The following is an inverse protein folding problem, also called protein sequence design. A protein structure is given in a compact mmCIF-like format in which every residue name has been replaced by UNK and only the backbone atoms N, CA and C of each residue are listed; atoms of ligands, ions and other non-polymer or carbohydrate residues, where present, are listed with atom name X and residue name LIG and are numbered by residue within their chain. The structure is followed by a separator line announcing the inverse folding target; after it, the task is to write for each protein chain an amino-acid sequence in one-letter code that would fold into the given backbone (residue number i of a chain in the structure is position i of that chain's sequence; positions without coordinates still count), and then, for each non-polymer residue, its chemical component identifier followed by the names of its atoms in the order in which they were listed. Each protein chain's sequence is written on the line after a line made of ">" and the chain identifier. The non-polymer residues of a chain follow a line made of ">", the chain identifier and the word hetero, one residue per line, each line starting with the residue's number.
data_IF_042676859020
#
_entry.id   IF_042676859020
#
_cell.length_a   1.000
_cell.length_b   1.000
_cell.length_c   1.000
_cell.angle_alpha   90.00
_cell.angle_beta   90.00
_cell.angle_gamma   90.00
#
_symmetry.space_group_name_H-M   'P 1'
#
loop_
_entity.id
_entity.type
_entity.pdbx_description
1 polymer ?
2 non-polymer ?
3 water ?
#
# COMPACT_ATOMS: atom_id res chain seq x y z
N UNK A 1 28.24 17.25 7.80
CA UNK A 1 29.25 16.26 7.42
C UNK A 1 28.58 14.96 6.97
N UNK A 2 29.38 13.90 6.78
CA UNK A 2 28.88 12.68 6.16
C UNK A 2 27.74 12.05 6.97
N UNK A 3 27.88 12.03 8.30
CA UNK A 3 26.86 11.42 9.14
C UNK A 3 25.56 12.24 9.14
N UNK A 4 25.67 13.57 9.17
CA UNK A 4 24.45 14.38 9.12
C UNK A 4 23.74 14.19 7.79
N UNK A 5 24.50 14.17 6.68
CA UNK A 5 23.90 13.95 5.37
C UNK A 5 23.23 12.58 5.29
N UNK A 6 23.86 11.54 5.85
CA UNK A 6 23.23 10.22 5.85
C UNK A 6 21.94 10.23 6.66
N UNK A 7 21.94 10.93 7.81
CA UNK A 7 20.73 11.01 8.63
C UNK A 7 19.61 11.73 7.89
N UNK A 8 19.94 12.84 7.20
CA UNK A 8 18.93 13.58 6.44
C UNK A 8 18.36 12.73 5.31
N UNK A 9 19.21 11.99 4.59
CA UNK A 9 18.71 11.16 3.50
C UNK A 9 17.86 10.00 4.04
N UNK A 10 18.24 9.42 5.19
CA UNK A 10 17.36 8.44 5.83
C UNK A 10 15.99 9.04 6.13
N UNK A 11 15.98 10.25 6.69
CA UNK A 11 14.73 10.97 6.91
C UNK A 11 13.93 11.14 5.61
N UNK A 12 14.59 11.57 4.54
CA UNK A 12 13.90 11.72 3.26
C UNK A 12 13.30 10.39 2.80
N UNK A 13 14.07 9.29 2.93
CA UNK A 13 13.57 7.98 2.52
C UNK A 13 12.38 7.52 3.36
N UNK A 14 12.37 7.85 4.64
CA UNK A 14 11.27 7.45 5.51
C UNK A 14 9.98 8.18 5.13
N UNK A 15 10.12 9.44 4.71
CA UNK A 15 8.96 10.15 4.18
C UNK A 15 8.37 9.44 2.97
N UNK A 16 9.22 9.00 2.05
CA UNK A 16 8.75 8.30 0.87
C UNK A 16 8.15 6.95 1.24
N UNK A 17 8.74 6.26 2.22
CA UNK A 17 8.25 4.95 2.62
C UNK A 17 6.85 5.03 3.21
N UNK A 18 6.66 5.92 4.18
CA UNK A 18 5.39 5.95 4.88
C UNK A 18 4.29 6.57 4.04
N UNK A 19 4.63 7.22 2.93
CA UNK A 19 3.58 7.64 2.00
C UNK A 19 2.83 6.45 1.42
N UNK A 20 3.42 5.26 1.46
CA UNK A 20 2.72 4.04 1.06
C UNK A 20 1.47 3.80 1.91
N UNK A 21 1.55 4.08 3.21
CA UNK A 21 0.41 3.95 4.11
C UNK A 21 -0.29 5.29 4.31
N UNK A 22 -0.16 6.19 3.35
CA UNK A 22 -0.93 7.44 3.25
C UNK A 22 -0.50 8.46 4.28
N UNK A 23 0.69 8.32 4.82
CA UNK A 23 1.23 9.34 5.70
C UNK A 23 1.91 10.41 4.87
N UNK A 24 1.55 11.69 5.06
CA UNK A 24 2.19 12.77 4.27
C UNK A 24 3.71 12.74 4.39
N UNK A 25 4.40 13.09 3.30
CA UNK A 25 5.85 12.88 3.24
C UNK A 25 6.60 13.70 4.28
N UNK A 26 6.20 14.96 4.50
CA UNK A 26 6.85 15.75 5.54
C UNK A 26 6.71 15.12 6.91
N UNK A 27 5.58 14.45 7.17
CA UNK A 27 5.39 13.76 8.45
C UNK A 27 6.30 12.55 8.57
N UNK A 28 6.39 11.74 7.51
CA UNK A 28 7.34 10.64 7.50
C UNK A 28 8.79 11.07 7.59
N UNK A 29 9.12 12.24 7.01
CA UNK A 29 10.48 12.76 7.15
C UNK A 29 10.78 13.14 8.59
N UNK A 30 9.81 13.77 9.27
CA UNK A 30 9.99 14.11 10.69
C UNK A 30 10.20 12.85 11.51
N UNK A 31 9.48 11.79 11.18
CA UNK A 31 9.60 10.53 11.90
C UNK A 31 11.00 9.92 11.71
N UNK A 32 11.48 9.87 10.46
CA UNK A 32 12.80 9.31 10.23
C UNK A 32 13.89 10.10 10.94
N UNK A 33 13.73 11.42 11.00
CA UNK A 33 14.64 12.25 11.78
C UNK A 33 14.60 11.87 13.26
N UNK A 34 13.39 11.79 13.84
CA UNK A 34 13.28 11.45 15.26
C UNK A 34 13.87 10.08 15.55
N UNK A 35 13.74 9.14 14.61
CA UNK A 35 14.25 7.79 14.82
C UNK A 35 15.75 7.78 15.11
N UNK A 36 16.51 8.72 14.56
CA UNK A 36 17.95 8.71 14.74
C UNK A 36 18.43 9.66 15.85
N UNK A 37 17.51 10.32 16.54
CA UNK A 37 17.84 11.16 17.69
C UNK A 37 17.91 10.33 18.97
N UNK A 38 19.02 10.47 19.71
CA UNK A 38 19.13 9.74 20.96
C UNK A 38 18.38 10.41 22.11
N UNK A 39 18.03 11.69 21.97
CA UNK A 39 17.31 12.42 23.01
C UNK A 39 16.08 13.08 22.41
N UNK A 40 15.11 13.37 23.27
CA UNK A 40 13.95 14.14 22.83
C UNK A 40 14.40 15.51 22.33
N UNK A 41 13.72 16.01 21.30
CA UNK A 41 14.13 17.23 20.62
C UNK A 41 13.00 18.24 20.60
N UNK A 42 13.35 19.52 20.56
CA UNK A 42 12.36 20.57 20.54
C UNK A 42 11.79 20.76 19.13
N UNK A 43 10.63 21.42 19.06
CA UNK A 43 10.08 21.78 17.75
C UNK A 43 11.04 22.64 16.96
N UNK A 44 11.77 23.53 17.65
CA UNK A 44 12.71 24.43 16.98
C UNK A 44 13.85 23.63 16.35
N UNK A 45 14.37 22.62 17.04
CA UNK A 45 15.45 21.80 16.49
C UNK A 45 14.97 21.01 15.27
N UNK A 46 13.80 20.38 15.36
CA UNK A 46 13.27 19.65 14.21
C UNK A 46 13.19 20.56 12.99
N UNK A 47 12.59 21.74 13.16
CA UNK A 47 12.44 22.66 12.04
C UNK A 47 13.76 23.14 11.48
N UNK A 48 14.73 23.42 12.36
CA UNK A 48 16.03 23.88 11.89
C UNK A 48 16.79 22.78 11.16
N UNK A 49 16.77 21.55 11.70
CA UNK A 49 17.55 20.48 11.11
C UNK A 49 16.94 19.99 9.80
N UNK A 50 15.62 20.05 9.66
CA UNK A 50 14.94 19.56 8.47
C UNK A 50 14.55 20.68 7.51
N UNK A 51 14.78 21.93 7.88
CA UNK A 51 14.36 23.04 7.02
C UNK A 51 12.85 23.15 6.91
N UNK A 52 12.13 22.94 8.00
CA UNK A 52 10.67 22.95 8.00
C UNK A 52 10.14 24.16 8.75
N UNK A 53 9.02 24.70 8.26
CA UNK A 53 8.38 25.83 8.93
C UNK A 53 7.84 25.41 10.28
N UNK A 54 7.68 26.37 11.21
CA UNK A 54 7.05 26.02 12.50
C UNK A 54 5.68 25.37 12.34
N UNK A 55 4.89 25.82 11.36
CA UNK A 55 3.60 25.19 11.12
C UNK A 55 3.73 23.77 10.60
N UNK A 56 4.69 23.52 9.71
CA UNK A 56 4.91 22.16 9.22
C UNK A 56 5.33 21.23 10.35
N UNK A 57 6.22 21.68 11.23
CA UNK A 57 6.66 20.86 12.35
C UNK A 57 5.48 20.55 13.27
N UNK A 58 4.70 21.58 13.60
CA UNK A 58 3.57 21.39 14.51
C UNK A 58 2.57 20.38 13.95
N UNK A 59 2.23 20.50 12.66
CA UNK A 59 1.31 19.56 12.01
C UNK A 59 1.90 18.15 12.00
N UNK A 60 3.17 18.03 11.65
CA UNK A 60 3.81 16.71 11.56
C UNK A 60 3.82 16.03 12.91
N UNK A 61 4.21 16.77 13.96
CA UNK A 61 4.23 16.19 15.30
C UNK A 61 2.84 15.72 15.72
N UNK A 62 1.81 16.55 15.47
CA UNK A 62 0.45 16.16 15.86
C UNK A 62 0.01 14.89 15.11
N UNK A 63 0.41 14.75 13.84
CA UNK A 63 0.05 13.54 13.11
C UNK A 63 0.81 12.33 13.62
N UNK A 64 2.11 12.48 13.89
CA UNK A 64 2.89 11.35 14.39
C UNK A 64 2.38 10.89 15.75
N UNK A 65 2.02 11.84 16.61
CA UNK A 65 1.49 11.48 17.93
C UNK A 65 0.16 10.75 17.78
N UNK A 66 -0.71 11.21 16.87
CA UNK A 66 -1.98 10.55 16.61
C UNK A 66 -1.79 9.11 16.14
N UNK A 67 -0.77 8.86 15.31
CA UNK A 67 -0.51 7.54 14.76
C UNK A 67 0.34 6.66 15.67
N UNK A 68 0.70 7.14 16.86
CA UNK A 68 1.47 6.32 17.77
C UNK A 68 2.91 6.17 17.39
N UNK A 69 3.45 7.12 16.62
CA UNK A 69 4.84 7.10 16.16
C UNK A 69 5.73 8.05 16.94
N UNK A 70 5.14 8.93 17.73
CA UNK A 70 5.91 9.87 18.53
C UNK A 70 5.16 10.16 19.82
N UNK A 71 5.91 10.69 20.79
CA UNK A 71 5.41 11.11 22.08
C UNK A 71 5.89 12.53 22.33
N UNK A 72 5.00 13.39 22.83
CA UNK A 72 5.37 14.73 23.27
C UNK A 72 5.58 14.74 24.78
N UNK A 73 6.55 15.53 25.23
CA UNK A 73 7.00 15.52 26.61
C UNK A 73 6.97 16.94 27.14
N UNK A 74 6.20 17.24 28.19
CA UNK A 74 6.22 18.58 28.77
C UNK A 74 7.53 18.86 29.48
N UNK A 75 7.82 20.15 29.65
CA UNK A 75 9.09 20.58 30.24
C UNK A 75 8.83 21.40 31.48
N UNK A 76 9.53 21.14 32.58
CA UNK A 76 9.36 21.97 33.79
C UNK A 76 9.68 23.43 33.49
N UNK A 77 8.76 24.31 33.88
CA UNK A 77 8.96 25.74 33.75
C UNK A 77 8.66 26.34 32.39
N UNK A 78 8.04 25.59 31.49
CA UNK A 78 7.77 26.09 30.15
C UNK A 78 6.55 25.38 29.56
N UNK A 79 5.97 25.99 28.54
CA UNK A 79 4.92 25.39 27.75
C UNK A 79 5.44 24.72 26.49
N UNK A 80 6.74 24.83 26.21
CA UNK A 80 7.31 24.16 25.06
C UNK A 80 7.36 22.65 25.29
N UNK A 81 7.22 21.91 24.22
CA UNK A 81 7.22 20.46 24.27
C UNK A 81 8.50 19.91 23.64
N UNK A 82 8.96 18.79 24.16
CA UNK A 82 9.94 17.99 23.45
C UNK A 82 9.25 16.80 22.80
N UNK A 83 9.91 16.23 21.78
CA UNK A 83 9.34 15.17 20.95
C UNK A 83 10.33 14.03 20.84
N UNK A 84 9.83 12.80 20.91
CA UNK A 84 10.66 11.63 20.66
C UNK A 84 9.86 10.60 19.88
N UNK A 85 10.58 9.79 19.10
CA UNK A 85 9.99 8.63 18.46
C UNK A 85 9.43 7.69 19.52
N UNK A 86 8.31 7.04 19.20
CA UNK A 86 7.67 6.16 20.16
C UNK A 86 6.88 5.10 19.41
N UNK A 87 6.36 4.12 20.17
CA UNK A 87 5.43 3.17 19.58
C UNK A 87 6.04 2.44 18.40
N UNK A 88 5.30 2.38 17.30
CA UNK A 88 5.79 1.68 16.13
C UNK A 88 4.76 1.70 15.03
N UNK A 89 4.96 0.83 14.04
CA UNK A 89 4.12 0.80 12.84
C UNK A 89 2.75 0.16 13.05
N UNK A 90 2.45 -0.37 14.25
CA UNK A 90 1.24 -1.18 14.40
C UNK A 90 -0.01 -0.46 13.91
N UNK A 91 -0.17 0.82 14.29
CA UNK A 91 -1.40 1.54 13.92
C UNK A 91 -1.49 1.77 12.42
N UNK A 92 -0.38 2.17 11.78
CA UNK A 92 -0.38 2.38 10.34
C UNK A 92 -0.72 1.10 9.60
N UNK A 93 -0.14 -0.01 10.04
CA UNK A 93 -0.41 -1.29 9.38
C UNK A 93 -1.85 -1.74 9.60
N UNK A 94 -2.38 -1.51 10.81
CA UNK A 94 -3.78 -1.84 11.06
C UNK A 94 -4.70 -1.02 10.17
N UNK A 95 -4.38 0.27 9.96
CA UNK A 95 -5.17 1.08 9.04
C UNK A 95 -5.10 0.53 7.63
N UNK A 96 -3.91 0.09 7.21
CA UNK A 96 -3.77 -0.52 5.89
C UNK A 96 -4.63 -1.78 5.78
N UNK A 97 -4.63 -2.61 6.82
CA UNK A 97 -5.45 -3.81 6.83
C UNK A 97 -6.93 -3.48 6.63
N UNK A 98 -7.40 -2.40 7.27
CA UNK A 98 -8.80 -2.02 7.15
C UNK A 98 -9.14 -1.58 5.73
N UNK A 99 -8.23 -0.87 5.06
CA UNK A 99 -8.45 -0.53 3.66
C UNK A 99 -8.51 -1.78 2.79
N UNK A 100 -7.64 -2.76 3.07
CA UNK A 100 -7.70 -4.02 2.34
C UNK A 100 -9.01 -4.76 2.59
N UNK A 101 -9.54 -4.69 3.81
CA UNK A 101 -10.81 -5.35 4.10
C UNK A 101 -11.93 -4.75 3.24
N UNK A 102 -11.88 -3.44 2.98
CA UNK A 102 -12.89 -2.82 2.13
C UNK A 102 -12.73 -3.28 0.68
N UNK A 103 -11.49 -3.46 0.21
CA UNK A 103 -11.25 -4.03 -1.11
C UNK A 103 -11.84 -5.43 -1.20
N UNK A 104 -11.70 -6.22 -0.13
CA UNK A 104 -12.22 -7.58 -0.18
C UNK A 104 -13.74 -7.55 -0.24
N UNK A 105 -14.38 -6.60 0.44
CA UNK A 105 -15.83 -6.47 0.32
C UNK A 105 -16.25 -6.12 -1.10
N UNK A 106 -15.49 -5.24 -1.76
CA UNK A 106 -15.75 -4.93 -3.16
C UNK A 106 -15.61 -6.18 -4.04
N UNK A 107 -14.55 -6.95 -3.83
CA UNK A 107 -14.38 -8.18 -4.60
C UNK A 107 -15.51 -9.17 -4.31
N UNK A 108 -15.89 -9.34 -3.05
CA UNK A 108 -16.99 -10.26 -2.73
C UNK A 108 -18.32 -9.75 -3.30
N UNK A 109 -18.46 -8.42 -3.45
CA UNK A 109 -19.65 -7.87 -4.10
C UNK A 109 -19.69 -8.26 -5.57
N UNK A 110 -18.56 -8.12 -6.27
CA UNK A 110 -18.49 -8.58 -7.65
C UNK A 110 -18.74 -10.07 -7.79
N UNK A 111 -18.19 -10.86 -6.87
CA UNK A 111 -18.50 -12.29 -6.84
C UNK A 111 -20.00 -12.55 -6.76
N UNK A 112 -20.71 -11.82 -5.89
CA UNK A 112 -22.15 -11.97 -5.76
C UNK A 112 -22.89 -11.55 -7.03
N UNK A 113 -22.38 -10.53 -7.73
CA UNK A 113 -23.02 -10.06 -8.96
C UNK A 113 -22.80 -11.00 -10.12
N UNK A 114 -21.79 -11.87 -10.03
CA UNK A 114 -21.49 -12.81 -11.12
C UNK A 114 -22.73 -13.61 -11.50
N UNK A 115 -23.02 -13.62 -12.79
CA UNK A 115 -24.25 -14.27 -13.24
C UNK A 115 -23.99 -15.52 -14.05
N UNK A 116 -22.79 -16.08 -13.97
CA UNK A 116 -22.63 -17.49 -14.32
C UNK A 116 -21.41 -18.06 -13.61
N UNK A 117 -21.29 -19.38 -13.68
CA UNK A 117 -20.38 -20.12 -12.81
C UNK A 117 -18.92 -19.78 -13.13
N UNK A 118 -18.61 -19.61 -14.41
CA UNK A 118 -17.24 -19.29 -14.81
C UNK A 118 -16.80 -17.95 -14.22
N UNK A 119 -17.67 -16.95 -14.29
CA UNK A 119 -17.35 -15.64 -13.72
C UNK A 119 -17.25 -15.74 -12.20
N UNK A 120 -18.17 -16.47 -11.57
CA UNK A 120 -18.15 -16.58 -10.12
C UNK A 120 -16.89 -17.31 -9.63
N UNK A 121 -16.50 -18.38 -10.33
CA UNK A 121 -15.30 -19.13 -9.97
C UNK A 121 -14.06 -18.26 -10.07
N UNK A 122 -13.92 -17.52 -11.17
CA UNK A 122 -12.79 -16.63 -11.33
C UNK A 122 -12.70 -15.62 -10.19
N UNK A 123 -13.85 -15.03 -9.81
CA UNK A 123 -13.83 -14.05 -8.73
C UNK A 123 -13.56 -14.69 -7.37
N UNK A 124 -14.18 -15.84 -7.08
CA UNK A 124 -13.88 -16.54 -5.83
C UNK A 124 -12.38 -16.77 -5.70
N UNK A 125 -11.78 -17.38 -6.72
CA UNK A 125 -10.37 -17.76 -6.64
C UNK A 125 -9.48 -16.54 -6.47
N UNK A 126 -9.75 -15.48 -7.25
CA UNK A 126 -9.00 -14.23 -7.12
C UNK A 126 -9.11 -13.66 -5.71
N UNK A 127 -10.32 -13.64 -5.17
CA UNK A 127 -10.53 -13.00 -3.87
C UNK A 127 -10.01 -13.85 -2.73
N UNK A 128 -10.20 -15.18 -2.82
CA UNK A 128 -9.69 -16.09 -1.79
C UNK A 128 -8.20 -15.89 -1.56
N UNK A 129 -7.44 -15.76 -2.65
CA UNK A 129 -6.00 -15.61 -2.51
C UNK A 129 -5.64 -14.25 -1.91
N UNK A 130 -6.26 -13.18 -2.40
CA UNK A 130 -5.99 -11.86 -1.87
C UNK A 130 -6.35 -11.77 -0.39
N UNK A 131 -7.48 -12.36 -0.01
CA UNK A 131 -7.88 -12.35 1.40
C UNK A 131 -6.92 -13.17 2.27
N UNK A 132 -6.47 -14.31 1.77
CA UNK A 132 -5.45 -15.09 2.50
C UNK A 132 -4.18 -14.27 2.68
N UNK A 133 -3.77 -13.53 1.65
CA UNK A 133 -2.57 -12.71 1.72
C UNK A 133 -2.72 -11.61 2.76
N UNK A 134 -3.86 -10.93 2.73
CA UNK A 134 -4.15 -9.86 3.69
C UNK A 134 -4.18 -10.40 5.10
N UNK A 135 -4.87 -11.52 5.31
CA UNK A 135 -5.03 -12.00 6.67
C UNK A 135 -3.77 -12.68 7.23
N UNK A 136 -2.81 -13.03 6.38
CA UNK A 136 -1.52 -13.52 6.89
C UNK A 136 -0.80 -12.44 7.68
N UNK A 137 -0.77 -11.21 7.16
CA UNK A 137 -0.12 -10.13 7.89
C UNK A 137 -0.83 -9.80 9.18
N UNK A 138 -2.17 -9.83 9.16
CA UNK A 138 -2.96 -9.55 10.35
C UNK A 138 -2.75 -10.61 11.41
N UNK A 139 -2.80 -11.89 11.02
CA UNK A 139 -2.54 -12.98 11.95
C UNK A 139 -1.14 -12.86 12.55
N UNK A 140 -0.18 -12.47 11.74
CA UNK A 140 1.19 -12.29 12.20
C UNK A 140 1.23 -11.26 13.34
N UNK A 141 0.60 -10.10 13.14
CA UNK A 141 0.62 -9.06 14.17
C UNK A 141 -0.12 -9.53 15.42
N UNK A 142 -1.28 -10.17 15.25
CA UNK A 142 -2.03 -10.67 16.40
C UNK A 142 -1.22 -11.72 17.17
N UNK A 143 -0.62 -12.67 16.45
CA UNK A 143 0.12 -13.75 17.10
C UNK A 143 1.38 -13.22 17.80
N UNK A 144 2.04 -12.22 17.20
CA UNK A 144 3.24 -11.65 17.81
C UNK A 144 2.97 -11.18 19.23
N UNK A 145 1.76 -10.68 19.50
CA UNK A 145 1.43 -10.16 20.81
C UNK A 145 1.06 -11.26 21.80
N UNK A 146 0.28 -12.25 21.37
CA UNK A 146 -0.07 -13.36 22.27
C UNK A 146 1.16 -14.15 22.71
N UNK A 147 2.21 -14.18 21.89
CA UNK A 147 3.38 -14.99 22.18
C UNK A 147 4.38 -14.29 23.10
N UNK A 148 4.20 -13.01 23.39
CA UNK A 148 5.14 -12.27 24.20
C UNK A 148 6.13 -11.43 23.41
N UNK A 149 5.93 -11.27 22.11
CA UNK A 149 6.82 -10.45 21.30
C UNK A 149 6.42 -8.99 21.25
N UNK B 1 -29.89 -0.78 -16.80
CA UNK B 1 -30.72 -1.22 -15.70
C UNK B 1 -29.90 -1.41 -14.42
N UNK B 2 -30.53 -2.00 -13.40
CA UNK B 2 -29.90 -2.11 -12.09
C UNK B 2 -28.63 -2.94 -12.14
N UNK B 3 -28.63 -4.03 -12.91
CA UNK B 3 -27.46 -4.90 -12.95
C UNK B 3 -26.31 -4.24 -13.69
N UNK B 4 -26.61 -3.56 -14.80
CA UNK B 4 -25.58 -2.82 -15.51
C UNK B 4 -24.94 -1.77 -14.60
N UNK B 5 -25.76 -1.03 -13.86
CA UNK B 5 -25.24 -0.02 -12.94
C UNK B 5 -24.37 -0.65 -11.86
N UNK B 6 -24.80 -1.79 -11.29
CA UNK B 6 -23.97 -2.48 -10.30
C UNK B 6 -22.63 -2.91 -10.90
N UNK B 7 -22.64 -3.45 -12.11
CA UNK B 7 -21.38 -3.88 -12.74
C UNK B 7 -20.48 -2.69 -13.03
N UNK B 8 -21.06 -1.57 -13.47
CA UNK B 8 -20.26 -0.38 -13.74
C UNK B 8 -19.69 0.22 -12.45
N UNK B 9 -20.45 0.22 -11.36
CA UNK B 9 -19.91 0.72 -10.10
C UNK B 9 -18.84 -0.22 -9.54
N UNK B 10 -18.99 -1.52 -9.75
CA UNK B 10 -17.91 -2.45 -9.41
C UNK B 10 -16.65 -2.12 -10.19
N UNK B 11 -16.80 -1.87 -11.48
CA UNK B 11 -15.67 -1.42 -12.30
C UNK B 11 -15.02 -0.17 -11.70
N UNK B 12 -15.85 0.83 -11.34
CA UNK B 12 -15.32 2.05 -10.76
C UNK B 12 -14.52 1.75 -9.48
N UNK B 13 -15.06 0.87 -8.62
CA UNK B 13 -14.37 0.53 -7.38
C UNK B 13 -13.04 -0.19 -7.65
N UNK B 14 -13.00 -1.02 -8.69
CA UNK B 14 -11.77 -1.71 -9.03
C UNK B 14 -10.70 -0.74 -9.55
N UNK B 15 -11.15 0.32 -10.21
CA UNK B 15 -10.22 1.40 -10.57
C UNK B 15 -9.55 1.98 -9.35
N UNK B 16 -10.32 2.27 -8.32
CA UNK B 16 -9.74 2.81 -7.09
C UNK B 16 -8.83 1.79 -6.41
N UNK B 17 -9.23 0.52 -6.39
CA UNK B 17 -8.40 -0.51 -5.78
C UNK B 17 -7.03 -0.66 -6.45
N UNK B 18 -7.00 -0.80 -7.78
CA UNK B 18 -5.72 -1.03 -8.42
C UNK B 18 -4.84 0.22 -8.40
N UNK B 19 -5.44 1.38 -8.15
CA UNK B 19 -4.65 2.59 -7.97
C UNK B 19 -3.76 2.51 -6.73
N UNK B 20 -4.10 1.64 -5.78
CA UNK B 20 -3.23 1.40 -4.63
C UNK B 20 -1.88 0.84 -5.06
N UNK B 21 -1.82 0.16 -6.21
CA UNK B 21 -0.57 -0.28 -6.81
C UNK B 21 -0.14 0.62 -7.96
N UNK B 22 -0.59 1.87 -7.96
CA UNK B 22 -0.15 2.87 -8.93
C UNK B 22 -0.53 2.49 -10.36
N UNK B 23 -1.55 1.73 -10.51
CA UNK B 23 -2.09 1.59 -11.85
C UNK B 23 -3.10 2.70 -12.09
N UNK B 24 -3.14 3.26 -13.29
CA UNK B 24 -4.12 4.31 -13.59
C UNK B 24 -5.53 3.79 -13.34
N UNK B 25 -6.40 4.67 -12.83
CA UNK B 25 -7.75 4.27 -12.49
C UNK B 25 -8.48 3.65 -13.68
N UNK B 26 -8.24 4.17 -14.89
CA UNK B 26 -8.93 3.60 -16.04
C UNK B 26 -8.53 2.14 -16.27
N UNK B 27 -7.29 1.78 -15.90
CA UNK B 27 -6.84 0.41 -16.07
C UNK B 27 -7.57 -0.53 -15.12
N UNK B 28 -7.74 -0.14 -13.85
CA UNK B 28 -8.53 -0.94 -12.92
C UNK B 28 -10.01 -0.99 -13.27
N UNK B 29 -10.54 0.10 -13.81
CA UNK B 29 -11.92 0.09 -14.31
C UNK B 29 -12.08 -0.93 -15.44
N UNK B 30 -11.12 -0.97 -16.36
CA UNK B 30 -11.17 -1.95 -17.44
C UNK B 30 -11.10 -3.37 -16.88
N UNK B 31 -10.23 -3.58 -15.90
CA UNK B 31 -10.11 -4.90 -15.27
C UNK B 31 -11.43 -5.30 -14.59
N UNK B 32 -12.02 -4.39 -13.82
CA UNK B 32 -13.29 -4.72 -13.15
C UNK B 32 -14.38 -5.10 -14.14
N UNK B 33 -14.46 -4.39 -15.27
CA UNK B 33 -15.37 -4.76 -16.36
C UNK B 33 -15.09 -6.18 -16.86
N UNK B 34 -13.83 -6.46 -17.19
CA UNK B 34 -13.48 -7.78 -17.71
C UNK B 34 -13.84 -8.89 -16.74
N UNK B 35 -13.66 -8.63 -15.44
CA UNK B 35 -13.94 -9.66 -14.44
C UNK B 35 -15.38 -10.13 -14.47
N UNK B 36 -16.32 -9.28 -14.85
CA UNK B 36 -17.72 -9.68 -14.83
C UNK B 36 -18.23 -10.15 -16.20
N UNK B 37 -17.36 -10.23 -17.21
CA UNK B 37 -17.76 -10.69 -18.53
C UNK B 37 -17.55 -12.20 -18.63
N UNK B 38 -18.56 -12.92 -19.14
CA UNK B 38 -18.42 -14.37 -19.23
C UNK B 38 -17.64 -14.81 -20.46
N UNK B 39 -17.55 -13.98 -21.49
CA UNK B 39 -16.80 -14.29 -22.69
C UNK B 39 -15.82 -13.16 -22.99
N UNK B 40 -14.82 -13.49 -23.81
CA UNK B 40 -13.85 -12.47 -24.21
C UNK B 40 -14.53 -11.38 -25.01
N UNK B 41 -14.02 -10.16 -24.88
CA UNK B 41 -14.65 -8.98 -25.46
C UNK B 41 -13.65 -8.20 -26.31
N UNK B 42 -14.16 -7.57 -27.36
CA UNK B 42 -13.31 -6.78 -28.25
C UNK B 42 -12.97 -5.42 -27.61
N UNK B 43 -11.93 -4.78 -28.15
CA UNK B 43 -11.60 -3.43 -27.70
C UNK B 43 -12.78 -2.48 -27.92
N UNK B 44 -13.51 -2.67 -29.03
CA UNK B 44 -14.67 -1.82 -29.29
C UNK B 44 -15.74 -2.01 -28.24
N UNK B 45 -15.98 -3.25 -27.80
CA UNK B 45 -17.03 -3.48 -26.81
C UNK B 45 -16.61 -2.99 -25.42
N UNK B 46 -15.33 -3.10 -25.07
CA UNK B 46 -14.86 -2.50 -23.82
C UNK B 46 -15.09 -0.99 -23.86
N UNK B 47 -14.69 -0.35 -24.95
CA UNK B 47 -14.87 1.09 -25.07
C UNK B 47 -16.34 1.49 -24.99
N UNK B 48 -17.19 0.80 -25.74
CA UNK B 48 -18.62 1.12 -25.73
C UNK B 48 -19.22 0.94 -24.35
N UNK B 49 -18.90 -0.16 -23.68
CA UNK B 49 -19.54 -0.46 -22.42
C UNK B 49 -19.02 0.39 -21.28
N UNK B 50 -17.80 0.92 -21.36
CA UNK B 50 -17.25 1.77 -20.31
C UNK B 50 -17.22 3.24 -20.67
N UNK B 51 -17.65 3.60 -21.89
CA UNK B 51 -17.53 4.98 -22.32
C UNK B 51 -16.10 5.46 -22.46
N UNK B 52 -15.21 4.60 -22.97
CA UNK B 52 -13.79 4.91 -23.10
C UNK B 52 -13.39 5.12 -24.56
N UNK B 53 -12.40 5.99 -24.76
CA UNK B 53 -11.81 6.19 -26.07
C UNK B 53 -10.95 4.99 -26.47
N UNK B 54 -10.71 4.79 -27.77
CA UNK B 54 -9.90 3.65 -28.19
C UNK B 54 -8.48 3.69 -27.64
N UNK B 55 -7.86 4.86 -27.57
CA UNK B 55 -6.52 4.95 -26.97
C UNK B 55 -6.52 4.53 -25.51
N UNK B 56 -7.54 4.94 -24.75
CA UNK B 56 -7.65 4.56 -23.36
C UNK B 56 -7.82 3.04 -23.21
N UNK B 57 -8.64 2.42 -24.05
CA UNK B 57 -8.81 0.96 -24.01
C UNK B 57 -7.49 0.27 -24.34
N UNK B 58 -6.82 0.73 -25.41
CA UNK B 58 -5.58 0.09 -25.84
C UNK B 58 -4.52 0.17 -24.75
N UNK B 59 -4.37 1.34 -24.13
CA UNK B 59 -3.37 1.52 -23.07
C UNK B 59 -3.70 0.64 -21.87
N UNK B 60 -4.97 0.62 -21.46
CA UNK B 60 -5.39 -0.19 -20.31
C UNK B 60 -5.16 -1.67 -20.55
N UNK B 61 -5.53 -2.16 -21.73
CA UNK B 61 -5.37 -3.58 -22.01
C UNK B 61 -3.89 -3.96 -21.97
N UNK B 62 -3.04 -3.12 -22.55
CA UNK B 62 -1.61 -3.40 -22.56
C UNK B 62 -1.06 -3.49 -21.15
N UNK B 63 -1.47 -2.57 -20.27
CA UNK B 63 -1.03 -2.62 -18.88
C UNK B 63 -1.53 -3.87 -18.17
N UNK B 64 -2.81 -4.22 -18.39
CA UNK B 64 -3.35 -5.40 -17.72
C UNK B 64 -2.65 -6.67 -18.18
N UNK B 65 -2.38 -6.78 -19.47
CA UNK B 65 -1.67 -7.96 -19.96
C UNK B 65 -0.27 -8.02 -19.36
N UNK B 66 0.42 -6.86 -19.30
CA UNK B 66 1.78 -6.83 -18.76
C UNK B 66 1.82 -7.30 -17.32
N UNK B 67 0.77 -6.99 -16.54
CA UNK B 67 0.70 -7.33 -15.13
C UNK B 67 0.07 -8.69 -14.86
N UNK B 68 -0.24 -9.46 -15.91
CA UNK B 68 -0.80 -10.80 -15.71
C UNK B 68 -2.24 -10.80 -15.23
N UNK B 69 -3.00 -9.75 -15.56
CA UNK B 69 -4.41 -9.64 -15.21
C UNK B 69 -5.35 -9.89 -16.38
N UNK B 70 -4.82 -9.97 -17.59
CA UNK B 70 -5.66 -10.16 -18.77
C UNK B 70 -4.85 -10.88 -19.83
N UNK B 71 -5.57 -11.40 -20.82
CA UNK B 71 -4.98 -12.10 -21.95
C UNK B 71 -5.67 -11.58 -23.21
N UNK B 72 -4.89 -11.35 -24.25
CA UNK B 72 -5.44 -11.00 -25.55
C UNK B 72 -5.47 -12.23 -26.46
N UNK B 73 -6.48 -12.28 -27.33
CA UNK B 73 -6.77 -13.47 -28.13
C UNK B 73 -6.96 -13.02 -29.58
N UNK B 74 -6.18 -13.57 -30.53
CA UNK B 74 -6.40 -13.20 -31.93
C UNK B 74 -7.69 -13.78 -32.46
N UNK B 75 -8.20 -13.16 -33.53
CA UNK B 75 -9.45 -13.58 -34.15
C UNK B 75 -9.22 -14.02 -35.58
N UNK B 76 -9.83 -15.12 -36.01
CA UNK B 76 -9.70 -15.56 -37.41
C UNK B 76 -10.16 -14.46 -38.35
N UNK B 77 -9.32 -14.17 -39.35
CA UNK B 77 -9.69 -13.27 -40.42
C UNK B 77 -9.73 -11.80 -40.06
N UNK B 78 -8.95 -11.38 -39.07
CA UNK B 78 -8.94 -9.98 -38.64
C UNK B 78 -7.72 -9.74 -37.78
N UNK B 79 -7.29 -8.47 -37.72
CA UNK B 79 -6.28 -8.03 -36.78
C UNK B 79 -6.87 -7.60 -35.45
N UNK B 80 -8.19 -7.58 -35.31
CA UNK B 80 -8.81 -7.17 -34.06
C UNK B 80 -8.60 -8.24 -32.99
N UNK B 81 -8.39 -7.79 -31.76
CA UNK B 81 -8.14 -8.69 -30.64
C UNK B 81 -9.35 -8.76 -29.72
N UNK B 82 -9.54 -9.93 -29.11
CA UNK B 82 -10.44 -10.08 -27.99
C UNK B 82 -9.63 -10.08 -26.70
N UNK B 83 -10.30 -9.76 -25.58
CA UNK B 83 -9.64 -9.61 -24.29
C UNK B 83 -10.44 -10.34 -23.24
N UNK B 84 -9.76 -11.02 -22.32
CA UNK B 84 -10.44 -11.62 -21.19
C UNK B 84 -9.57 -11.45 -19.94
N UNK B 85 -10.24 -11.38 -18.81
CA UNK B 85 -9.51 -11.42 -17.54
C UNK B 85 -8.77 -12.75 -17.43
N UNK B 86 -7.63 -12.73 -16.76
CA UNK B 86 -6.77 -13.91 -16.64
C UNK B 86 -5.85 -13.73 -15.45
N UNK B 87 -5.13 -14.80 -15.10
CA UNK B 87 -4.07 -14.68 -14.12
C UNK B 87 -4.63 -14.32 -12.75
N UNK B 88 -4.05 -13.30 -12.14
CA UNK B 88 -4.51 -12.87 -10.84
C UNK B 88 -3.58 -11.81 -10.28
N UNK B 89 -3.70 -11.58 -8.98
CA UNK B 89 -2.94 -10.50 -8.33
C UNK B 89 -1.50 -10.88 -8.02
N UNK B 90 -1.06 -12.10 -8.36
CA UNK B 90 0.28 -12.56 -7.95
C UNK B 90 1.36 -11.56 -8.34
N UNK B 91 1.33 -11.09 -9.59
CA UNK B 91 2.40 -10.21 -10.06
C UNK B 91 2.37 -8.86 -9.37
N UNK B 92 1.17 -8.27 -9.21
CA UNK B 92 1.06 -7.00 -8.49
C UNK B 92 1.54 -7.13 -7.05
N UNK B 93 1.15 -8.21 -6.38
CA UNK B 93 1.54 -8.37 -4.98
C UNK B 93 3.03 -8.64 -4.84
N UNK B 94 3.63 -9.37 -5.80
CA UNK B 94 5.07 -9.56 -5.79
C UNK B 94 5.80 -8.24 -5.95
N UNK B 95 5.29 -7.37 -6.81
CA UNK B 95 5.89 -6.04 -6.96
C UNK B 95 5.79 -5.25 -5.67
N UNK B 96 4.64 -5.33 -5.00
CA UNK B 96 4.49 -4.68 -3.70
C UNK B 96 5.46 -5.25 -2.68
N UNK B 97 5.61 -6.57 -2.66
CA UNK B 97 6.60 -7.20 -1.79
C UNK B 97 8.00 -6.65 -2.04
N UNK B 98 8.37 -6.45 -3.32
CA UNK B 98 9.71 -5.96 -3.62
C UNK B 98 9.89 -4.53 -3.13
N UNK B 99 8.83 -3.71 -3.22
CA UNK B 99 8.91 -2.37 -2.65
C UNK B 99 9.11 -2.43 -1.14
N UNK B 100 8.43 -3.36 -0.46
CA UNK B 100 8.63 -3.53 0.98
C UNK B 100 10.04 -4.02 1.31
N UNK B 101 10.62 -4.86 0.46
CA UNK B 101 12.01 -5.26 0.67
C UNK B 101 12.95 -4.07 0.60
N UNK B 102 12.68 -3.12 -0.31
CA UNK B 102 13.50 -1.91 -0.35
C UNK B 102 13.30 -1.07 0.91
N UNK B 103 12.07 -1.05 1.44
CA UNK B 103 11.81 -0.40 2.72
C UNK B 103 12.60 -1.05 3.85
N UNK B 104 12.66 -2.38 3.86
CA UNK B 104 13.43 -3.08 4.89
C UNK B 104 14.90 -2.68 4.81
N UNK B 105 15.43 -2.56 3.59
CA UNK B 105 16.83 -2.15 3.44
C UNK B 105 17.05 -0.73 3.96
N UNK B 106 16.09 0.17 3.73
CA UNK B 106 16.19 1.52 4.27
C UNK B 106 16.20 1.48 5.79
N UNK B 107 15.33 0.66 6.38
CA UNK B 107 15.30 0.53 7.84
C UNK B 107 16.60 -0.05 8.37
N UNK B 108 17.14 -1.07 7.69
CA UNK B 108 18.42 -1.65 8.10
C UNK B 108 19.57 -0.64 7.94
N UNK B 109 19.50 0.23 6.92
CA UNK B 109 20.48 1.31 6.81
C UNK B 109 20.42 2.22 8.03
N UNK B 110 19.21 2.63 8.43
CA UNK B 110 19.06 3.42 9.65
C UNK B 110 19.63 2.73 10.88
N UNK B 111 19.35 1.43 11.06
CA UNK B 111 19.97 0.65 12.12
C UNK B 111 21.48 0.81 12.13
N UNK B 112 22.10 0.73 10.95
CA UNK B 112 23.54 0.83 10.86
C UNK B 112 24.04 2.22 11.17
N UNK B 113 23.27 3.26 10.84
CA UNK B 113 23.69 4.64 11.10
C UNK B 113 23.53 5.01 12.56
N UNK B 114 22.68 4.32 13.29
CA UNK B 114 22.45 4.56 14.72
C UNK B 114 23.77 4.61 15.47
N UNK B 115 24.01 5.71 16.18
CA UNK B 115 25.27 5.88 16.89
C UNK B 115 25.09 5.81 18.40
N UNK B 116 24.06 5.08 18.83
CA UNK B 116 23.63 5.01 20.22
C UNK B 116 22.89 3.68 20.39
N UNK B 117 23.12 2.98 21.50
CA UNK B 117 22.51 1.67 21.67
C UNK B 117 20.99 1.75 21.74
N UNK B 118 20.46 2.75 22.44
CA UNK B 118 19.01 2.94 22.53
C UNK B 118 18.42 3.19 21.15
N UNK B 119 19.08 4.02 20.33
CA UNK B 119 18.59 4.29 18.99
C UNK B 119 18.65 3.02 18.15
N UNK B 120 19.75 2.27 18.23
CA UNK B 120 19.86 1.04 17.45
C UNK B 120 18.78 0.05 17.82
N UNK B 121 18.54 -0.13 19.13
CA UNK B 121 17.56 -1.12 19.57
C UNK B 121 16.16 -0.76 19.12
N UNK B 122 15.81 0.53 19.22
CA UNK B 122 14.50 0.98 18.76
C UNK B 122 14.31 0.66 17.29
N UNK B 123 15.34 0.86 16.46
CA UNK B 123 15.21 0.60 15.03
C UNK B 123 15.17 -0.90 14.74
N UNK B 124 15.95 -1.69 15.47
CA UNK B 124 15.89 -3.14 15.30
C UNK B 124 14.49 -3.66 15.57
N UNK B 125 13.88 -3.21 16.67
CA UNK B 125 12.55 -3.69 17.04
C UNK B 125 11.50 -3.25 16.03
N UNK B 126 11.58 -1.99 15.59
CA UNK B 126 10.67 -1.50 14.55
C UNK B 126 10.82 -2.32 13.27
N UNK B 127 12.06 -2.60 12.86
CA UNK B 127 12.30 -3.32 11.62
C UNK B 127 11.88 -4.78 11.71
N UNK B 128 12.14 -5.42 12.85
CA UNK B 128 11.77 -6.84 12.99
C UNK B 128 10.27 -7.03 12.84
N UNK B 129 9.47 -6.13 13.43
CA UNK B 129 8.02 -6.25 13.27
C UNK B 129 7.61 -6.10 11.82
N UNK B 130 8.17 -5.11 11.13
CA UNK B 130 7.78 -4.91 9.74
C UNK B 130 8.19 -6.09 8.86
N UNK B 131 9.38 -6.65 9.10
CA UNK B 131 9.82 -7.83 8.35
C UNK B 131 8.90 -9.01 8.58
N UNK B 132 8.50 -9.23 9.83
CA UNK B 132 7.56 -10.30 10.11
C UNK B 132 6.26 -10.11 9.34
N UNK B 133 5.78 -8.87 9.30
CA UNK B 133 4.53 -8.55 8.60
C UNK B 133 4.68 -8.78 7.10
N UNK B 134 5.79 -8.32 6.53
CA UNK B 134 6.04 -8.45 5.09
C UNK B 134 6.17 -9.92 4.69
N UNK B 135 6.85 -10.71 5.49
CA UNK B 135 7.08 -12.08 5.06
C UNK B 135 5.90 -13.00 5.36
N UNK B 136 4.92 -12.55 6.14
CA UNK B 136 3.69 -13.32 6.33
C UNK B 136 2.97 -13.50 5.00
N UNK B 137 2.80 -12.40 4.25
CA UNK B 137 2.14 -12.52 2.97
C UNK B 137 2.99 -13.22 1.93
N UNK B 138 4.31 -13.07 2.00
CA UNK B 138 5.17 -13.74 1.04
C UNK B 138 4.96 -15.24 1.07
N UNK B 139 4.63 -15.79 2.23
CA UNK B 139 4.28 -17.20 2.31
C UNK B 139 3.01 -17.50 1.53
N UNK B 140 2.11 -16.51 1.40
CA UNK B 140 0.90 -16.70 0.62
C UNK B 140 1.22 -16.76 -0.87
N UNK B 141 2.13 -15.90 -1.32
CA UNK B 141 2.61 -15.97 -2.69
C UNK B 141 3.45 -17.21 -2.94
N UNK B 142 3.80 -17.94 -1.89
CA UNK B 142 4.60 -19.16 -2.00
C UNK B 142 3.72 -20.39 -1.94
X LIG C 1 2.36 14.45 0.39
X LIG C 1 2.61 13.04 0.71
X LIG C 1 3.38 14.94 -0.54
X LIG C 1 1.04 14.57 -0.20
X LIG C 1 2.40 15.24 1.62
X LIG D 1 7.79 3.30 23.52
X LIG D 1 8.06 1.88 23.71
X LIG D 1 8.69 3.83 22.50
X LIG D 1 6.40 3.50 23.10
X LIG D 1 8.03 4.01 24.76
X LIG E 1 -6.12 -18.22 -16.39
X LIG E 1 -5.80 -19.63 -16.19
X LIG E 1 -6.94 -18.09 -17.60
X LIG E 1 -4.89 -17.45 -16.51
X LIG E 1 -6.88 -17.74 -15.24
X LIG F 1 -5.34 8.10 -12.43
X LIG F 1 -3.91 8.31 -12.64
X LIG F 1 -5.93 7.60 -13.66
X LIG F 1 -5.99 9.36 -12.06
X LIG F 1 -5.53 7.13 -11.36
#
# INVERSE_FOLDING_TARGET
>A
NAVTEEQLTFSQAMGDMLATWQLPRTTGRTYGYLLLQSEATSFQEIGADLGLSPGAVSTSVRELVAWGLARTIPQPGSRRLLVEAAGGFEQLLAASHERSRAFIRTLRSGQALADDDRVATRLVDLTDLFEAYVEAGEQMLRRRHEAGG
>B
NAVTEEQLTFSQAMGDMLATWQLPRTTGRTYGYLLLQSEATSFQEIGADLGLSPGAVSTSVRELVAWGLARTIPQPGSRRLLVEAAGGFEQLLAASHERSRAFIRTLRSGQALADDDRVATRLVDLTDLFEAYVEAGEQMLRRRHEAGG
>C hetero
1 SO4 S O1 O2 O3 O4
>D hetero
1 SO4 S O1 O2 O3 O4
>E hetero
1 SO4 S O1 O2 O3 O4
>F hetero
1 SO4 S O1 O2 O3 O4
#
